data_IF_225623452947
#
_entry.id   IF_225623452947
#
_cell.length_a   1.000
_cell.length_b   1.000
_cell.length_c   1.000
_cell.angle_alpha   90.00
_cell.angle_beta   90.00
_cell.angle_gamma   90.00
#
_symmetry.space_group_name_H-M   'P 1'
#
loop_
_entity.id
_entity.type
_entity.pdbx_description
1 polymer ?
#
# COMPACT_ATOMS: atom_id res chain seq x y z
N UNK A 1 0.25 -14.13 -1.17
CA UNK A 1 1.39 -13.15 -1.20
C UNK A 1 2.08 -12.92 0.44
N UNK A 2 2.99 -13.86 1.02
CA UNK A 2 3.90 -13.64 2.09
C UNK A 2 5.45 -13.19 1.92
N UNK A 3 5.82 -13.31 0.97
CA UNK A 3 7.76 -13.32 0.76
C UNK A 3 7.26 -12.14 0.26
N UNK A 4 6.77 -11.59 -0.73
CA UNK A 4 6.91 -10.08 -1.51
C UNK A 4 6.05 -9.24 -0.61
N UNK A 5 5.58 -9.14 0.31
CA UNK A 5 5.14 -8.41 1.93
C UNK A 5 6.16 -8.17 2.88
N UNK A 6 6.61 -9.29 3.01
CA UNK A 6 8.03 -8.72 3.79
C UNK A 6 9.14 -8.09 3.46
N UNK A 7 9.38 -8.50 1.86
CA UNK A 7 10.47 -7.92 1.33
C UNK A 7 10.25 -6.29 1.12
N UNK A 8 9.01 -5.76 0.65
CA UNK A 8 8.51 -5.33 0.74
C UNK A 8 8.44 -4.15 1.84
N UNK A 9 7.78 -4.91 2.67
CA UNK A 9 8.07 -4.17 4.65
C UNK A 9 9.73 -3.72 5.23
N UNK A 10 10.49 -4.74 4.86
CA UNK A 10 11.65 -5.07 4.80
C UNK A 10 12.73 -3.56 4.50
N UNK A 11 12.47 -3.34 3.33
CA UNK A 11 12.87 -2.32 2.37
C UNK A 11 12.06 -0.83 2.25
N UNK A 12 11.31 -0.95 2.37
CA UNK A 12 10.80 0.31 2.49
C UNK A 12 9.63 0.46 3.53
N UNK A 13 9.55 1.91 4.10
CA UNK A 13 8.59 2.62 4.58
C UNK A 13 6.99 3.21 3.51
N UNK A 14 6.63 2.68 4.23
CA UNK A 14 5.07 3.28 3.04
C UNK A 14 4.60 3.98 3.76
N UNK A 15 4.07 5.54 3.54
CA UNK A 15 3.20 6.42 4.17
C UNK A 15 1.92 6.71 3.39
N UNK A 16 0.90 6.87 3.49
CA UNK A 16 -0.33 6.77 2.92
C UNK A 16 -0.06 8.50 2.29
N UNK A 17 -0.03 8.13 1.11
CA UNK A 17 0.38 9.73 -0.03
C UNK A 17 -1.14 10.45 -0.13
N UNK A 18 -1.96 11.08 0.28
CA UNK A 18 -3.37 11.72 -0.27
C UNK A 18 -4.17 11.59 0.81
N UNK A 19 -4.96 12.55 1.19
CA UNK A 19 -6.41 13.22 1.32
C UNK A 19 -7.78 12.67 0.66
N UNK A 20 -7.35 10.92 0.05
CA UNK A 20 -8.73 10.59 -0.54
C UNK A 20 -9.17 9.29 0.30
N UNK A 21 -10.66 9.68 0.61
CA UNK A 21 -11.51 8.45 1.00
C UNK A 21 -11.49 7.52 -0.12
N UNK A 22 -10.48 6.40 0.59
CA UNK A 22 -10.65 5.24 0.02
C UNK A 22 -12.16 4.59 0.13
N UNK A 23 -12.74 4.45 -1.10
CA UNK A 23 -13.57 4.67 -1.43
C UNK A 23 -14.12 3.11 -2.18
N UNK A 24 -14.35 1.74 -1.17
CA UNK A 24 -14.79 0.79 -1.45
C UNK A 24 -15.56 0.65 -2.55
N UNK A 25 -14.96 -0.62 -3.27
CA UNK A 25 -16.55 -0.63 -4.22
C UNK A 25 -16.25 -2.22 -3.87
N UNK A 26 -17.86 -2.79 -3.29
CA UNK A 26 -18.06 -3.75 -3.47
C UNK A 26 -18.72 -4.55 -5.10
N UNK A 27 -17.43 -5.42 -5.11
CA UNK A 27 -17.57 -5.85 -6.34
C UNK A 27 -17.34 -7.74 -5.77
N UNK A 28 -17.07 -8.84 -6.69
CA UNK A 28 -17.01 -10.14 -6.47
C UNK A 28 -15.66 -10.21 -5.47
N UNK A 29 -14.52 -9.47 -5.52
CA UNK A 29 -13.42 -9.14 -4.60
C UNK A 29 -14.04 -7.57 -4.12
N UNK A 30 -13.64 -7.47 -2.71
CA UNK A 30 -13.28 -5.97 -2.73
C UNK A 30 -12.03 -5.13 -3.00
N UNK A 31 -12.74 -4.04 -4.13
CA UNK A 31 -11.58 -3.18 -4.70
C UNK A 31 -11.70 -2.02 -4.27
N UNK A 32 -10.24 -1.57 -4.09
CA UNK A 32 -10.40 0.08 -4.10
C UNK A 32 -10.26 0.70 -4.66
N UNK A 33 -11.39 1.62 -5.15
CA UNK A 33 -12.00 2.54 -6.05
C UNK A 33 -10.74 3.54 -6.23
N UNK A 34 -10.06 3.63 -7.36
CA UNK A 34 -8.83 4.56 -7.82
C UNK A 34 -7.54 4.44 -7.46
N UNK A 35 -7.73 3.18 -6.93
CA UNK A 35 -6.45 2.59 -6.28
C UNK A 35 -5.77 2.81 -5.14
N UNK A 36 -5.13 2.69 -4.64
CA UNK A 36 -4.00 2.60 -3.01
C UNK A 36 -2.81 3.52 -3.28
N UNK A 37 -2.92 4.93 -3.51
CA UNK A 37 -2.08 5.74 -3.30
C UNK A 37 -0.67 5.88 -2.10
N UNK A 38 0.09 5.58 -2.43
CA UNK A 38 1.29 5.18 -1.30
C UNK A 38 2.32 5.45 -1.80
N UNK A 39 2.99 6.53 -0.87
CA UNK A 39 4.59 6.86 -1.18
C UNK A 39 5.58 5.94 -0.57
N UNK A 40 6.24 5.38 -1.28
CA UNK A 40 7.21 4.54 -0.61
C UNK A 40 8.27 5.11 -0.45
N UNK A 41 8.68 4.95 0.65
CA UNK A 41 10.38 5.47 1.00
C UNK A 41 11.47 4.39 1.36
N UNK A 42 12.50 4.68 1.11
CA UNK A 42 13.72 3.62 1.41
C UNK A 42 13.77 3.29 3.19
N UNK A 43 13.33 2.28 3.06
CA UNK A 43 13.89 2.46 5.03
C UNK A 43 15.42 2.25 4.63
N UNK A 44 16.12 3.26 5.96
CA UNK A 44 17.64 3.22 6.29
C UNK A 44 18.10 1.80 6.91
N UNK A 45 18.72 1.43 6.27
CA UNK A 45 19.88 0.55 6.61
C UNK A 45 19.87 0.28 8.43
N UNK A 46 19.78 -0.25 8.83
CA UNK A 46 20.24 -0.69 10.43
C UNK A 46 21.40 -0.50 10.45
#
# INVERSE_FOLDING_TARGET
MKIIAVALLRYFRFQLGGHDNVTYKTMFTLHIHGGLYLCATPRPAP
#
